data_IF_849848840563
#
_entry.id   IF_849848840563
#
_cell.length_a   1.000
_cell.length_b   1.000
_cell.length_c   1.000
_cell.angle_alpha   90.00
_cell.angle_beta   90.00
_cell.angle_gamma   90.00
#
_symmetry.space_group_name_H-M   'P 1'
#
loop_
_entity.id
_entity.type
_entity.pdbx_description
1 polymer ?
#
# COMPACT_ATOMS: atom_id res chain seq x y z
N UNK A 1 1.52 38.15 8.78
CA UNK A 1 3.00 38.82 8.91
C UNK A 1 4.01 37.70 8.52
N UNK A 2 4.62 38.15 7.95
CA UNK A 2 6.03 37.53 6.88
C UNK A 2 6.98 37.16 8.16
N UNK A 3 7.74 35.73 7.83
CA UNK A 3 9.45 35.76 8.37
C UNK A 3 9.77 34.60 7.77
N UNK A 4 10.59 34.52 6.88
CA UNK A 4 11.42 33.57 5.98
C UNK A 4 12.81 32.87 7.18
N UNK A 5 13.54 31.63 6.69
CA UNK A 5 14.47 31.21 6.92
C UNK A 5 15.12 30.35 8.16
N UNK A 6 15.58 29.36 8.22
CA UNK A 6 16.83 28.35 8.19
C UNK A 6 16.87 27.71 7.61
N UNK A 7 18.44 27.66 6.36
CA UNK A 7 19.10 27.10 5.75
C UNK A 7 20.14 26.91 6.65
N UNK A 8 20.58 25.38 6.93
CA UNK A 8 22.42 25.37 7.22
C UNK A 8 22.45 24.08 6.63
N UNK A 9 23.48 24.06 5.89
CA UNK A 9 24.37 23.24 5.33
C UNK A 9 25.40 22.40 6.16
N UNK A 10 25.29 20.93 6.08
CA UNK A 10 25.99 20.25 6.10
C UNK A 10 26.65 19.35 5.19
N UNK A 11 27.35 19.81 4.41
CA UNK A 11 28.52 18.49 3.51
C UNK A 11 28.88 17.71 4.08
N UNK A 12 29.12 16.71 3.84
CA UNK A 12 30.13 15.73 2.59
C UNK A 12 30.07 14.26 3.09
N UNK A 13 29.85 13.70 1.94
CA UNK A 13 29.91 12.21 1.66
C UNK A 13 30.15 12.05 0.33
N UNK A 14 31.68 12.34 -0.47
CA UNK A 14 31.64 12.12 -2.03
C UNK A 14 31.00 10.95 -2.25
N UNK A 15 30.17 10.73 -3.11
CA UNK A 15 30.59 9.43 -3.98
C UNK A 15 29.83 10.39 -5.49
N UNK A 16 30.59 10.59 -6.43
CA UNK A 16 30.66 10.99 -8.00
C UNK A 16 30.20 9.52 -9.06
N UNK A 17 29.04 10.32 -9.35
CA UNK A 17 28.45 9.93 -10.57
C UNK A 17 27.94 11.30 -11.23
N UNK A 18 29.05 11.85 -12.09
CA UNK A 18 28.77 12.39 -12.82
C UNK A 18 27.62 12.34 -13.83
N UNK A 19 27.10 13.78 -14.46
CA UNK A 19 26.46 14.12 -15.53
C UNK A 19 25.66 13.01 -16.48
N UNK A 20 24.55 13.29 -15.75
CA UNK A 20 23.05 13.19 -17.02
C UNK A 20 22.19 14.09 -16.54
N UNK A 21 22.12 15.71 -16.29
CA UNK A 21 20.86 16.19 -17.06
C UNK A 21 21.14 16.26 -18.85
N UNK A 22 20.16 15.36 -18.61
CA UNK A 22 19.20 15.33 -20.35
C UNK A 22 18.25 15.86 -20.14
N UNK A 23 18.39 17.14 -20.73
CA UNK A 23 17.27 17.54 -21.64
C UNK A 23 16.44 16.84 -22.21
N UNK A 24 15.59 16.32 -21.79
CA UNK A 24 14.30 15.54 -22.41
C UNK A 24 13.10 15.95 -22.29
N UNK A 25 12.63 17.34 -23.56
CA UNK A 25 11.33 17.19 -23.16
C UNK A 25 10.69 16.00 -24.15
N UNK A 26 10.49 14.96 -23.23
CA UNK A 26 9.31 13.91 -23.86
C UNK A 26 7.82 14.13 -24.30
N UNK A 27 7.82 14.30 -25.54
CA UNK A 27 6.74 14.47 -26.46
C UNK A 27 5.51 12.89 -26.05
N UNK A 28 4.08 13.49 -25.77
CA UNK A 28 3.42 11.90 -25.83
C UNK A 28 3.82 11.07 -26.82
N UNK A 29 4.07 11.46 -28.41
CA UNK A 29 4.56 10.12 -29.16
C UNK A 29 5.72 9.92 -29.14
N UNK A 30 6.41 9.81 -27.95
CA UNK A 30 7.96 9.25 -27.15
C UNK A 30 7.54 8.81 -26.58
N UNK A 31 6.45 9.06 -25.57
CA UNK A 31 5.60 7.85 -24.79
C UNK A 31 5.13 6.58 -25.09
N UNK A 32 4.67 6.76 -26.00
CA UNK A 32 3.60 5.65 -27.12
C UNK A 32 4.33 4.99 -27.39
N UNK A 33 5.56 5.15 -28.10
CA UNK A 33 6.51 4.34 -28.92
C UNK A 33 7.48 3.56 -27.67
N UNK A 34 7.81 4.25 -26.49
CA UNK A 34 8.39 3.39 -25.45
C UNK A 34 7.46 2.08 -25.11
N UNK A 35 6.41 2.70 -24.71
CA UNK A 35 5.36 1.95 -24.29
C UNK A 35 4.95 0.45 -25.45
N UNK A 36 5.09 1.14 -26.90
CA UNK A 36 4.32 -0.06 -27.62
C UNK A 36 5.91 -1.02 -27.70
N UNK A 37 6.82 -0.55 -28.05
CA UNK A 37 8.00 -1.69 -27.74
C UNK A 37 8.25 -2.29 -26.30
N UNK A 38 7.92 -1.48 -25.43
CA UNK A 38 7.87 -2.14 -23.88
C UNK A 38 6.90 -3.25 -24.08
N UNK A 39 5.58 -3.28 -24.73
CA UNK A 39 4.45 -4.14 -24.85
C UNK A 39 5.00 -5.77 -25.57
N UNK A 40 6.19 -5.62 -26.73
CA UNK A 40 6.40 -6.13 -27.27
C UNK A 40 7.79 -7.34 -26.71
N UNK A 41 7.81 -7.05 -25.59
CA UNK A 41 8.67 -7.73 -24.63
C UNK A 41 9.89 -7.08 -24.00
N UNK A 42 10.59 -6.09 -25.08
CA UNK A 42 11.79 -5.15 -24.37
C UNK A 42 11.53 -4.60 -23.11
N UNK A 43 12.52 -5.12 -22.20
CA UNK A 43 12.73 -5.16 -20.54
C UNK A 43 13.43 -3.62 -20.54
N UNK A 44 14.43 -3.21 -21.70
CA UNK A 44 15.12 -1.84 -21.90
C UNK A 44 14.59 -0.84 -22.28
N UNK A 45 13.43 -1.43 -22.77
CA UNK A 45 12.43 -0.31 -23.42
C UNK A 45 11.48 0.26 -22.17
N UNK A 46 10.92 -1.14 -21.24
CA UNK A 46 10.03 -1.07 -20.57
C UNK A 46 10.99 0.22 -19.29
N UNK A 47 12.11 -0.13 -19.21
CA UNK A 47 12.42 0.90 -18.16
C UNK A 47 12.54 2.15 -18.57
N UNK A 48 12.96 2.51 -19.54
CA UNK A 48 13.15 3.70 -20.08
C UNK A 48 11.86 4.79 -20.40
N UNK A 49 10.70 3.85 -20.70
CA UNK A 49 9.35 4.44 -20.46
C UNK A 49 8.89 4.34 -19.24
N UNK A 50 9.21 3.51 -18.01
CA UNK A 50 8.79 4.01 -16.92
C UNK A 50 9.55 5.36 -16.54
N UNK A 51 10.78 5.61 -16.28
CA UNK A 51 11.06 6.42 -15.75
C UNK A 51 10.72 7.78 -16.89
N UNK A 52 10.68 7.51 -17.94
CA UNK A 52 10.19 8.75 -18.91
C UNK A 52 9.00 9.40 -18.44
N UNK A 53 8.22 8.42 -18.04
CA UNK A 53 7.07 8.58 -17.65
C UNK A 53 6.60 9.23 -15.93
N UNK A 54 7.60 9.09 -15.57
CA UNK A 54 7.69 9.40 -13.86
C UNK A 54 8.48 10.89 -13.58
N UNK A 55 9.58 11.10 -15.17
CA UNK A 55 10.23 12.52 -15.08
C UNK A 55 8.68 13.58 -16.21
N UNK A 56 8.13 13.01 -16.70
CA UNK A 56 6.75 13.61 -17.55
C UNK A 56 5.70 14.30 -16.21
N UNK A 57 5.14 13.16 -15.51
CA UNK A 57 4.88 13.16 -14.09
C UNK A 57 5.47 14.59 -13.07
N UNK A 58 6.65 14.42 -12.99
CA UNK A 58 7.43 15.53 -12.16
C UNK A 58 7.08 16.74 -12.79
N UNK A 59 6.87 16.92 -14.06
CA UNK A 59 6.98 18.28 -14.86
C UNK A 59 5.48 18.84 -14.77
N UNK A 60 4.29 17.59 -15.12
CA UNK A 60 2.58 18.11 -15.95
C UNK A 60 2.05 18.00 -14.68
N UNK A 61 2.41 17.00 -13.20
CA UNK A 61 1.58 16.77 -12.30
C UNK A 61 0.32 15.83 -12.69
N UNK A 62 0.87 15.40 -13.48
CA UNK A 62 -0.75 14.78 -14.28
C UNK A 62 -0.55 13.42 -13.88
N UNK A 63 -1.07 12.81 -13.15
CA UNK A 63 -0.96 11.74 -12.19
C UNK A 63 -1.84 10.36 -12.73
N UNK A 64 -2.35 10.59 -14.04
CA UNK A 64 -3.05 9.58 -14.55
C UNK A 64 -1.85 9.12 -15.29
N UNK A 65 -0.73 9.45 -15.82
CA UNK A 65 0.66 8.68 -15.99
C UNK A 65 1.25 8.07 -14.64
N UNK A 66 0.70 7.88 -13.65
CA UNK A 66 1.70 7.01 -12.65
C UNK A 66 0.77 5.95 -12.86
N UNK A 67 -0.79 5.84 -12.99
CA UNK A 67 -1.65 4.92 -13.20
C UNK A 67 -1.67 3.89 -14.29
N UNK A 68 -1.44 4.85 -15.47
CA UNK A 68 -1.18 4.50 -17.03
C UNK A 68 0.60 3.71 -17.17
N UNK A 69 1.58 3.70 -15.99
CA UNK A 69 2.52 3.33 -16.04
C UNK A 69 2.33 1.78 -14.88
N UNK A 70 1.79 1.66 -14.16
CA UNK A 70 1.53 0.63 -12.98
C UNK A 70 0.80 -0.50 -14.08
N UNK A 71 -0.56 0.24 -14.22
CA UNK A 71 -1.34 -1.03 -15.31
C UNK A 71 -0.45 -1.51 -16.69
N UNK A 72 0.21 -0.57 -17.12
CA UNK A 72 1.49 -1.43 -18.11
C UNK A 72 2.22 -2.58 -17.72
N UNK A 73 2.97 -2.32 -16.32
CA UNK A 73 3.33 -2.77 -15.96
C UNK A 73 3.12 -4.11 -15.05
N UNK A 74 1.49 -4.41 -14.86
CA UNK A 74 0.72 -5.03 -14.74
C UNK A 74 0.53 -6.07 -15.99
N UNK A 75 0.08 -5.53 -17.07
CA UNK A 75 -0.29 -6.00 -18.53
C UNK A 75 1.05 -6.95 -18.85
N UNK A 76 2.33 -6.22 -19.21
CA UNK A 76 3.06 -6.95 -20.02
C UNK A 76 3.60 -7.90 -18.74
N UNK A 77 3.38 -8.56 -17.66
CA UNK A 77 3.66 -9.81 -16.56
C UNK A 77 5.30 -9.78 -16.89
N UNK A 78 6.26 -8.74 -16.95
CA UNK A 78 7.42 -8.88 -16.88
C UNK A 78 7.63 -8.42 -15.10
N UNK A 79 8.01 -9.55 -14.85
CA UNK A 79 8.51 -10.14 -13.03
C UNK A 79 9.31 -8.94 -12.57
N UNK A 80 8.94 -7.74 -13.03
CA UNK A 80 10.06 -6.52 -12.76
C UNK A 80 9.31 -5.70 -11.42
N UNK A 81 9.39 -6.54 -10.37
CA UNK A 81 8.26 -5.97 -9.30
C UNK A 81 9.62 -4.83 -8.89
N UNK A 82 10.75 -4.56 -9.03
CA UNK A 82 11.54 -3.65 -8.74
C UNK A 82 11.13 -2.66 -9.68
N UNK A 83 10.68 -2.39 -10.84
CA UNK A 83 10.59 -1.08 -11.51
C UNK A 83 9.01 -0.93 -10.23
N UNK A 84 8.07 -1.58 -9.86
CA UNK A 84 6.92 -0.92 -9.57
C UNK A 84 7.06 -0.10 -7.95
N UNK A 85 8.48 -0.83 -7.56
CA UNK A 85 8.74 -0.37 -5.97
C UNK A 85 9.51 0.87 -5.99
N UNK A 86 10.33 1.28 -7.66
CA UNK A 86 10.38 2.52 -8.28
C UNK A 86 9.75 3.65 -8.49
N UNK A 87 8.11 3.04 -9.12
CA UNK A 87 7.02 3.83 -9.27
C UNK A 87 6.50 4.90 -7.70
N UNK A 88 6.71 3.25 -6.87
CA UNK A 88 6.09 3.86 -5.22
C UNK A 88 7.03 4.77 -4.82
N UNK A 89 8.40 5.06 -5.06
CA UNK A 89 9.28 5.40 -4.09
C UNK A 89 8.94 6.37 -4.76
N UNK A 90 9.16 6.94 -5.88
CA UNK A 90 9.08 8.13 -6.69
C UNK A 90 7.82 9.03 -6.20
N UNK A 91 6.35 8.40 -5.98
CA UNK A 91 5.18 8.69 -5.73
C UNK A 91 5.55 9.21 -4.23
N UNK A 92 6.04 8.90 -3.31
CA UNK A 92 6.29 8.78 -1.78
C UNK A 92 7.23 10.22 -1.80
N UNK A 93 8.45 10.34 -2.66
CA UNK A 93 9.01 11.40 -2.14
C UNK A 93 8.19 12.56 -2.91
N UNK A 94 7.20 12.51 -3.87
CA UNK A 94 6.85 13.71 -4.46
C UNK A 94 5.48 13.99 -3.14
N UNK A 95 4.54 12.98 -2.90
CA UNK A 95 3.53 13.27 -2.18
C UNK A 95 2.80 13.02 -0.79
N UNK A 96 4.29 12.18 -0.16
CA UNK A 96 4.71 12.06 1.13
C UNK A 96 3.57 10.78 1.42
N UNK A 97 3.01 10.38 0.81
CA UNK A 97 1.79 9.37 1.36
C UNK A 97 1.36 8.78 -0.42
N UNK A 98 0.42 7.77 -0.34
CA UNK A 98 0.01 6.79 -1.49
C UNK A 98 -1.52 7.14 -1.68
N UNK A 99 -2.01 8.10 -1.06
CA UNK A 99 -3.78 8.15 -0.95
C UNK A 99 -4.30 7.99 -2.33
N UNK A 100 -3.50 9.04 -3.33
CA UNK A 100 -3.82 8.73 -5.05
C UNK A 100 -3.86 7.55 -5.90
N UNK A 101 -3.29 6.77 -5.46
CA UNK A 101 -3.16 5.18 -5.46
C UNK A 101 -4.31 4.37 -5.43
N UNK A 102 -5.43 4.75 -4.00
CA UNK A 102 -6.26 4.07 -3.74
C UNK A 102 -7.15 5.27 -3.33
N UNK A 103 -7.53 6.36 -4.35
CA UNK A 103 -8.35 6.93 -3.81
C UNK A 103 -9.93 6.90 -4.35
N UNK A 104 -9.88 6.03 -5.48
CA UNK A 104 -11.03 5.42 -5.74
C UNK A 104 -12.01 4.43 -5.61
N UNK A 105 -10.83 4.15 -4.58
CA UNK A 105 -11.03 2.66 -3.70
C UNK A 105 -11.63 2.96 -2.63
N UNK A 106 -10.90 3.51 -1.74
CA UNK A 106 -11.64 4.31 -0.56
C UNK A 106 -12.08 5.13 -0.23
N UNK A 107 -12.24 6.50 -1.15
CA UNK A 107 -12.91 7.14 -1.32
C UNK A 107 -14.03 8.10 -2.16
N UNK A 108 -13.53 7.43 -3.13
CA UNK A 108 -14.79 7.26 -4.52
C UNK A 108 -16.46 6.88 -4.19
N UNK A 109 -16.94 7.08 -4.52
CA UNK A 109 -18.76 6.53 -4.60
C UNK A 109 -18.91 5.36 -5.06
N UNK A 110 -18.18 4.34 -5.60
CA UNK A 110 -18.86 2.95 -5.99
C UNK A 110 -18.79 2.33 -4.67
N UNK A 111 -19.55 1.46 -4.13
CA UNK A 111 -19.32 0.55 -2.68
C UNK A 111 -18.46 -0.73 -2.76
N UNK A 112 -18.51 -1.00 -4.13
CA UNK A 112 -17.60 -2.58 -4.61
C UNK A 112 -17.03 -1.90 -6.01
N UNK A 113 -15.48 -1.75 -5.62
CA UNK A 113 -14.72 -1.24 -7.03
C UNK A 113 -14.96 -2.82 -7.70
N UNK A 114 -14.33 -2.66 -9.03
CA UNK A 114 -14.46 -3.42 -10.16
C UNK A 114 -13.28 -4.41 -9.63
N UNK A 115 -13.53 -6.16 -9.82
CA UNK A 115 -12.63 -7.06 -9.97
C UNK A 115 -11.38 -6.29 -10.58
N UNK A 116 -11.28 -5.88 -11.28
CA UNK A 116 -9.97 -5.84 -12.54
C UNK A 116 -9.20 -4.73 -11.17
N UNK A 117 -10.12 -3.86 -10.58
CA UNK A 117 -9.22 -2.60 -9.58
C UNK A 117 -8.57 -3.58 -8.49
N UNK A 118 -9.88 -4.03 -7.79
CA UNK A 118 -8.91 -5.13 -6.81
C UNK A 118 -7.81 -5.62 -6.91
N UNK A 119 -7.81 -6.57 -7.99
CA UNK A 119 -6.23 -6.72 -8.67
C UNK A 119 -5.42 -6.23 -8.86
N UNK A 120 -6.01 -4.83 -9.27
CA UNK A 120 -4.67 -4.27 -9.15
C UNK A 120 -3.89 -3.72 -7.89
N UNK A 121 -4.42 -3.38 -6.55
CA UNK A 121 -4.71 -3.27 -5.86
C UNK A 121 -3.90 -4.23 -5.02
N UNK A 122 -4.73 -5.41 -4.91
CA UNK A 122 -3.96 -6.53 -4.24
C UNK A 122 -2.46 -6.82 -5.09
N UNK A 123 -2.31 -6.40 -5.96
CA UNK A 123 -0.70 -6.77 -7.05
C UNK A 123 0.01 -5.24 -6.41
N UNK A 124 -0.68 -4.38 -6.18
CA UNK A 124 0.23 -3.37 -5.56
C UNK A 124 0.62 -3.54 -4.06
N UNK A 125 -0.23 -4.48 -3.10
CA UNK A 125 0.14 -4.56 -1.86
C UNK A 125 0.77 -5.94 -1.62
N UNK A 126 1.04 -6.40 -2.75
CA UNK A 126 1.78 -8.06 -2.93
C UNK A 126 3.65 -7.61 -3.18
N UNK A 127 3.09 -6.05 -3.80
CA UNK A 127 4.36 -5.65 -4.37
C UNK A 127 5.49 -5.04 -3.15
N UNK A 128 4.37 -4.03 -2.90
CA UNK A 128 4.73 -2.61 -2.08
C UNK A 128 4.95 -2.89 -0.60
N UNK A 129 3.91 -3.67 -0.13
CA UNK A 129 2.94 -3.71 1.27
C UNK A 129 4.70 -3.82 2.41
N UNK A 130 5.57 -4.12 2.18
CA UNK A 130 7.02 -4.52 2.75
C UNK A 130 7.94 -3.30 2.65
N UNK A 131 7.55 -2.74 1.74
CA UNK A 131 8.66 -1.69 1.72
C UNK A 131 8.48 -0.58 2.51
N UNK A 132 9.61 -0.44 3.00
CA UNK A 132 9.32 0.56 4.36
C UNK A 132 10.34 2.16 3.77
N UNK A 133 9.30 3.34 4.33
CA UNK A 133 9.71 4.71 4.18
C UNK A 133 9.79 5.38 5.18
N UNK A 134 10.64 6.19 5.22
CA UNK A 134 11.43 7.50 6.49
C UNK A 134 10.13 8.22 6.62
N UNK A 135 9.64 8.14 7.71
CA UNK A 135 8.30 9.51 8.36
C UNK A 135 8.60 9.59 9.41
N UNK A 136 8.83 10.96 9.71
CA UNK A 136 9.20 11.29 11.05
C UNK A 136 10.45 11.14 11.76
N UNK A 137 11.34 10.97 11.03
CA UNK A 137 12.77 9.53 11.46
C UNK A 137 12.85 8.72 11.88
N UNK A 138 11.25 7.56 11.28
CA UNK A 138 11.07 6.10 12.18
C UNK A 138 10.84 5.46 10.78
N UNK A 139 11.27 4.80 10.65
CA UNK A 139 10.83 3.53 9.48
C UNK A 139 9.75 2.66 8.98
N UNK A 140 8.45 3.46 8.45
CA UNK A 140 7.14 2.85 8.58
C UNK A 140 7.28 2.01 7.47
N UNK A 141 6.52 0.85 7.40
CA UNK A 141 5.80 -0.27 6.43
C UNK A 141 5.07 0.62 5.86
N UNK A 142 5.17 0.66 3.84
CA UNK A 142 4.25 1.34 3.67
C UNK A 142 3.03 1.08 3.63
N UNK A 143 2.84 -0.11 3.81
CA UNK A 143 0.82 -0.51 4.38
C UNK A 143 0.27 0.49 5.36
N UNK A 144 0.92 0.40 6.62
CA UNK A 144 1.04 1.38 7.88
C UNK A 144 1.81 3.13 7.73
N UNK A 145 1.83 3.75 6.38
CA UNK A 145 1.82 4.85 6.27
C UNK A 145 0.89 6.19 6.88
N UNK A 146 1.18 7.12 7.40
CA UNK A 146 -0.16 7.89 7.32
C UNK A 146 -0.57 8.75 6.56
N UNK A 147 -1.66 8.62 6.22
CA UNK A 147 -2.78 9.60 4.99
C UNK A 147 -3.18 10.71 6.01
N UNK A 148 -3.36 12.10 6.20
CA UNK A 148 -3.53 13.19 6.62
C UNK A 148 -3.82 12.57 8.04
N UNK A 149 -2.89 11.97 9.31
CA UNK A 149 -2.90 11.78 10.19
C UNK A 149 -3.42 9.90 10.47
N UNK A 150 -4.17 9.19 9.67
CA UNK A 150 -4.36 7.80 9.77
C UNK A 150 -4.22 7.10 8.47
N UNK A 151 -3.80 5.43 8.84
CA UNK A 151 -3.67 4.79 7.82
C UNK A 151 -4.55 4.80 6.68
N UNK A 152 -3.97 3.94 5.59
CA UNK A 152 -5.00 3.57 4.77
C UNK A 152 -6.13 2.39 4.82
N UNK A 153 -5.95 1.68 5.91
CA UNK A 153 -6.56 0.72 6.45
C UNK A 153 -7.64 1.57 7.56
N UNK A 154 -7.19 2.65 8.13
CA UNK A 154 -8.37 3.40 9.37
C UNK A 154 -9.44 4.37 7.98
N UNK A 155 -8.74 4.66 6.93
CA UNK A 155 -9.88 5.52 5.68
C UNK A 155 -10.80 4.13 5.22
N UNK A 156 -10.56 2.70 4.88
CA UNK A 156 -11.23 1.71 4.20
C UNK A 156 -12.31 1.69 5.44
N UNK A 157 -11.47 1.58 6.93
CA UNK A 157 -12.55 0.93 8.00
C UNK A 157 -13.63 1.75 8.20
N UNK A 158 -13.19 3.40 8.24
CA UNK A 158 -13.76 4.42 8.95
C UNK A 158 -14.99 4.59 7.74
N UNK A 159 -14.87 4.29 6.66
CA UNK A 159 -15.71 3.99 5.32
C UNK A 159 -16.66 3.17 4.72
N UNK A 160 -16.20 2.26 5.83
CA UNK A 160 -17.20 0.94 5.28
C UNK A 160 -16.67 0.01 4.24
N UNK A 161 -15.22 0.03 3.60
CA UNK A 161 -14.78 -0.50 2.60
C UNK A 161 -14.42 -2.09 2.98
N UNK A 162 -15.29 -3.08 3.32
CA UNK A 162 -15.05 -3.99 4.02
C UNK A 162 -13.58 -4.90 2.82
N UNK A 163 -13.79 -5.18 1.64
CA UNK A 163 -12.80 -5.70 1.19
C UNK A 163 -11.70 -5.60 1.02
N UNK A 164 -11.74 -4.14 0.61
CA UNK A 164 -10.55 -3.18 0.52
C UNK A 164 -9.61 -3.41 2.05
N UNK A 165 -10.27 -2.77 3.56
CA UNK A 165 -9.72 -3.30 4.51
C UNK A 165 -9.26 -4.50 4.66
N UNK A 166 -9.97 -5.86 4.34
CA UNK A 166 -9.34 -7.01 4.38
C UNK A 166 -8.18 -7.39 3.57
N UNK A 167 -8.12 -6.46 1.89
CA UNK A 167 -6.73 -6.68 1.73
C UNK A 167 -5.89 -6.18 2.81
N UNK A 168 -6.03 -5.10 3.03
CA UNK A 168 -4.33 -4.08 3.71
C UNK A 168 -4.42 -4.96 4.76
N UNK A 169 -5.03 -5.58 5.81
CA UNK A 169 -5.47 -6.74 7.12
C UNK A 169 -4.41 -7.74 6.17
N UNK A 170 -4.97 -8.45 4.84
CA UNK A 170 -4.43 -9.68 4.37
C UNK A 170 -2.70 -9.52 4.38
N UNK A 171 -2.43 -7.78 3.51
CA UNK A 171 -1.20 -7.71 3.60
C UNK A 171 -0.04 -7.23 4.69
N UNK A 172 -1.01 -6.94 5.95
CA UNK A 172 -0.21 -7.13 7.28
C UNK A 172 -0.48 -5.23 8.11
N UNK A 173 -1.38 -4.68 7.53
CA UNK A 173 -1.31 -3.75 7.88
C UNK A 173 -2.22 -3.54 9.52
N UNK A 174 -1.49 -3.26 10.24
CA UNK A 174 -1.64 -2.81 11.72
C UNK A 174 -2.88 -2.67 12.06
N UNK A 175 -3.79 -3.92 12.97
CA UNK A 175 -5.69 -3.39 12.90
C UNK A 175 -5.67 -2.71 13.61
N UNK A 176 -4.55 -2.46 14.56
CA UNK A 176 -4.61 -1.18 15.93
C UNK A 176 -5.00 0.38 15.36
N UNK A 177 -3.88 0.61 14.07
CA UNK A 177 -3.43 1.77 13.57
C UNK A 177 -5.13 1.72 12.53
N UNK A 178 -6.08 0.65 12.24
CA UNK A 178 -7.12 0.35 11.06
C UNK A 178 -8.32 0.62 11.88
N UNK A 179 -7.82 0.35 13.35
CA UNK A 179 -9.50 0.56 14.21
C UNK A 179 -9.22 2.16 14.54
N UNK A 180 -7.97 2.87 14.48
CA UNK A 180 -7.99 4.41 14.78
C UNK A 180 -9.47 5.36 14.71
N UNK A 181 -10.03 5.17 13.49
CA UNK A 181 -10.72 6.14 13.29
C UNK A 181 -12.81 5.97 13.61
N UNK A 182 -12.15 4.56 14.17
CA UNK A 182 -13.77 3.62 14.84
C UNK A 182 -13.66 4.80 16.44
N UNK A 183 -14.43 5.72 16.04
CA UNK A 183 -14.90 6.44 17.24
C UNK A 183 -16.19 6.44 17.86
N UNK A 184 -17.14 6.40 17.24
CA UNK A 184 -19.07 6.41 17.21
C UNK A 184 -19.89 5.36 16.56
N UNK A 185 -20.70 4.87 16.89
CA UNK A 185 -21.45 3.88 16.47
C UNK A 185 -22.88 4.85 15.85
N UNK A 186 -22.98 4.05 14.33
CA UNK A 186 -23.17 3.06 13.89
C UNK A 186 -21.62 2.79 13.29
N UNK A 187 -21.63 1.58 13.12
CA UNK A 187 -20.45 1.37 12.10
C UNK A 187 -21.20 0.01 11.64
N UNK A 188 -20.66 -0.62 10.05
CA UNK A 188 -20.66 -1.73 10.01
C UNK A 188 -20.34 -2.70 10.76
N UNK A 189 -21.10 -3.78 10.83
CA UNK A 189 -21.05 -4.80 12.07
C UNK A 189 -19.57 -5.48 11.67
N UNK A 190 -19.52 -5.68 10.15
CA UNK A 190 -18.65 -6.43 9.44
C UNK A 190 -16.84 -5.57 9.70
N UNK A 191 -16.99 -4.52 9.38
CA UNK A 191 -15.66 -3.68 9.47
C UNK A 191 -15.04 -4.19 10.72
N UNK A 192 -15.80 -4.36 12.24
CA UNK A 192 -15.74 -4.75 13.66
C UNK A 192 -15.47 -5.74 13.28
N UNK A 193 -15.96 -6.89 13.09
CA UNK A 193 -15.76 -8.09 12.58
C UNK A 193 -13.85 -8.67 11.94
N UNK A 194 -13.73 -7.68 10.96
CA UNK A 194 -12.01 -7.75 10.11
C UNK A 194 -11.20 -7.54 11.07
N UNK A 195 -11.93 -6.20 11.66
CA UNK A 195 -10.40 -5.97 12.69
C UNK A 195 -10.27 -6.37 13.75
N UNK A 196 -10.75 -7.29 14.75
CA UNK A 196 -11.05 -8.23 15.71
C UNK A 196 -10.75 -9.22 15.42
N UNK A 197 -11.03 -9.84 14.14
CA UNK A 197 -9.88 -11.09 13.19
C UNK A 197 -8.95 -10.63 13.01
N UNK A 198 -8.24 -9.58 12.53
CA UNK A 198 -7.10 -9.23 12.92
C UNK A 198 -5.69 -8.76 13.94
N UNK A 199 -7.14 -8.65 14.98
CA UNK A 199 -5.94 -8.04 16.13
C UNK A 199 -5.78 -9.34 17.49
N UNK A 200 -4.80 -9.15 18.12
CA UNK A 200 -4.82 -10.19 18.96
C UNK A 200 -5.62 -9.96 20.42
N UNK A 201 -5.57 -8.66 20.77
CA UNK A 201 -6.88 -8.83 21.77
C UNK A 201 -7.34 -6.82 21.49
N UNK A 202 -8.74 -6.67 21.35
CA UNK A 202 -9.51 -5.35 20.92
C UNK A 202 -8.95 -4.39 21.65
N UNK A 203 -8.35 -3.61 20.60
CA UNK A 203 -8.11 -1.86 21.11
C UNK A 203 -8.71 -1.36 22.19
N UNK A 204 -8.50 -0.39 22.79
CA UNK A 204 -9.20 0.10 23.86
C UNK A 204 -10.12 0.76 23.41
N UNK A 205 -10.27 1.66 22.18
CA UNK A 205 -11.17 2.15 21.08
C UNK A 205 -12.19 1.21 20.87
N UNK A 206 -12.27 0.43 20.37
CA UNK A 206 -12.76 -0.71 19.80
C UNK A 206 -13.96 -1.13 21.27
N UNK A 207 -13.49 -1.34 22.21
CA UNK A 207 -13.88 -1.95 23.58
C UNK A 207 -14.73 -0.68 23.97
N UNK A 208 -14.78 0.63 23.79
CA UNK A 208 -15.54 1.44 23.96
C UNK A 208 -16.72 0.99 23.05
N UNK A 209 -16.75 0.76 21.74
CA UNK A 209 -17.79 0.96 20.81
C UNK A 209 -18.56 -0.55 21.17
N UNK A 210 -17.75 -1.60 21.14
CA UNK A 210 -18.62 -2.83 22.01
C UNK A 210 -18.03 -3.55 23.52
N UNK A 211 -18.26 -2.62 24.16
CA UNK A 211 -17.82 -3.34 25.67
C UNK A 211 -17.67 -4.44 25.72
N UNK A 212 -18.73 -5.28 25.20
CA UNK A 212 -19.27 -6.57 25.43
C UNK A 212 -17.92 -7.40 24.53
N UNK A 213 -17.42 -7.37 23.62
CA UNK A 213 -15.94 -7.70 23.24
C UNK A 213 -14.98 -8.06 24.59
N UNK A 214 -14.87 -8.07 25.55
CA UNK A 214 -13.58 -8.72 26.59
C UNK A 214 -13.85 -10.27 25.89
N UNK A 215 -13.56 -10.56 25.00
CA UNK A 215 -13.08 -11.82 24.51
C UNK A 215 -11.63 -12.45 25.42
N UNK A 216 -11.83 -12.90 26.23
CA UNK A 216 -10.80 -13.76 26.74
C UNK A 216 -9.97 -14.67 25.12
N UNK A 217 -9.19 -14.30 24.21
CA UNK A 217 -8.82 -14.54 22.69
C UNK A 217 -8.33 -16.19 22.95
N UNK A 218 -9.44 -16.96 22.40
CA UNK A 218 -8.63 -18.53 21.95
C UNK A 218 -7.53 -18.45 21.98
N UNK A 219 -6.65 -19.46 22.30
CA UNK A 219 -5.19 -19.95 22.02
C UNK A 219 -5.14 -19.81 20.48
N UNK A 220 -6.26 -20.95 19.83
CA UNK A 220 -6.41 -20.90 18.29
C UNK A 220 -5.93 -19.32 17.88
N UNK A 221 -6.82 -18.21 18.71
CA UNK A 221 -6.36 -16.61 17.68
C UNK A 221 -5.15 -16.16 18.23
N UNK A 222 -4.94 -16.37 19.59
CA UNK A 222 -3.13 -15.81 19.65
C UNK A 222 -2.21 -16.40 19.04
N UNK A 223 -1.85 -18.25 18.75
CA UNK A 223 -1.51 -18.42 17.42
C UNK A 223 -1.20 -17.98 16.22
N UNK A 224 -2.57 -17.31 16.12
CA UNK A 224 -2.64 -16.66 14.68
C UNK A 224 -1.99 -15.61 14.32
N UNK A 225 -2.18 -14.89 15.83
CA UNK A 225 -1.53 -13.26 16.04
C UNK A 225 0.16 -13.51 15.63
N UNK A 226 0.94 -14.62 16.78
CA UNK A 226 2.07 -15.04 16.45
C UNK A 226 2.57 -15.04 15.32
N UNK A 227 2.08 -16.13 14.44
CA UNK A 227 2.79 -16.85 13.61
C UNK A 227 2.47 -15.64 12.15
N UNK A 228 1.27 -14.78 12.34
CA UNK A 228 1.21 -14.06 11.28
C UNK A 228 2.41 -12.63 11.71
N UNK A 229 2.43 -12.16 12.44
CA UNK A 229 3.42 -11.11 12.86
C UNK A 229 5.04 -11.92 12.82
N UNK A 230 5.27 -13.19 12.79
CA UNK A 230 6.63 -14.05 12.42
C UNK A 230 6.71 -13.75 10.46
N UNK A 231 5.28 -13.93 10.57
CA UNK A 231 5.40 -14.21 8.48
C UNK A 231 5.31 -12.60 7.97
N UNK A 232 5.14 -11.44 8.87
CA UNK A 232 4.63 -10.16 8.72
C UNK A 232 5.38 -9.52 7.39
N UNK A 233 6.49 -9.77 6.73
CA UNK A 233 7.47 -9.12 5.54
C UNK A 233 7.03 -9.61 4.09
N UNK A 234 5.81 -11.13 4.77
CA UNK A 234 5.99 -11.67 3.25
C UNK A 234 4.64 -12.73 3.19
N UNK A 235 3.42 -12.03 4.08
CA UNK A 235 2.35 -12.36 4.00
C UNK A 235 1.05 -12.20 2.78
N UNK A 236 0.50 -12.43 2.30
CA UNK A 236 0.10 -13.61 2.41
C UNK A 236 0.79 -15.18 1.82
N UNK A 237 1.53 -14.79 0.97
CA UNK A 237 2.29 -15.64 -0.01
C UNK A 237 2.92 -16.69 1.18
N UNK A 238 3.60 -16.30 2.48
CA UNK A 238 4.73 -17.40 3.23
C UNK A 238 3.53 -18.22 4.10
N UNK A 239 1.98 -17.67 4.35
CA UNK A 239 1.09 -18.46 4.74
C UNK A 239 0.67 -19.86 4.04
N UNK A 240 1.22 -19.62 2.59
CA UNK A 240 0.75 -20.73 1.70
C UNK A 240 1.86 -21.90 1.56
N UNK A 241 3.29 -21.32 2.09
CA UNK A 241 3.74 -22.27 1.92
C UNK A 241 4.34 -22.97 3.04
N UNK A 242 3.19 -22.45 4.24
CA UNK A 242 3.48 -23.39 5.54
C UNK A 242 3.14 -25.24 5.17
N UNK A 243 3.70 -25.83 5.87
CA UNK A 243 3.24 -27.57 5.84
C UNK A 243 2.43 -27.86 7.05
N UNK A 244 0.67 -26.79 6.81
CA UNK A 244 -0.21 -27.16 7.35
C UNK A 244 -1.64 -27.36 6.66
N UNK A 245 -2.44 -27.82 7.32
CA UNK A 245 -3.69 -27.97 6.62
C UNK A 245 -3.87 -26.38 6.04
N UNK A 246 -4.90 -26.48 4.64
CA UNK A 246 -5.62 -25.76 3.93
C UNK A 246 -6.78 -24.52 4.61
N UNK A 247 -7.45 -25.08 5.97
CA UNK A 247 -7.95 -24.47 6.65
C UNK A 247 -7.76 -23.19 7.78
N UNK A 248 -6.41 -24.52 7.97
CA UNK A 248 -5.42 -23.23 9.19
C UNK A 248 -4.68 -22.11 8.04
N UNK A 249 -4.38 -22.33 6.84
CA UNK A 249 -3.97 -21.19 6.01
C UNK A 249 -5.04 -20.17 5.82
N UNK A 250 -6.53 -20.63 5.61
CA UNK A 250 -7.19 -19.66 5.42
C UNK A 250 -7.78 -18.68 6.27
N UNK A 251 -7.45 -19.47 7.74
CA UNK A 251 -7.74 -18.59 9.26
C UNK A 251 -6.54 -17.49 9.28
N UNK A 252 -5.14 -18.37 8.63
CA UNK A 252 -4.57 -17.33 8.91
C UNK A 252 -4.06 -15.93 8.41
N UNK A 253 -4.07 -16.47 7.14
CA UNK A 253 -4.91 -15.32 5.92
C UNK A 253 -6.23 -14.55 5.64
N UNK A 254 -6.97 -14.60 7.09
CA UNK A 254 -7.91 -13.45 7.58
C UNK A 254 -9.65 -14.03 6.41
N UNK A 255 -8.90 -15.23 5.57
CA UNK A 255 -9.78 -15.37 4.59
C UNK A 255 -11.40 -16.01 5.11
N UNK A 256 -10.84 -16.85 6.62
CA UNK A 256 -12.07 -17.79 7.07
C UNK A 256 -12.28 -16.96 8.54
N UNK A 257 -13.36 -17.51 9.00
CA UNK A 257 -14.24 -17.21 10.62
C UNK A 257 -13.72 -18.80 11.10
N UNK A 258 -13.51 -18.66 12.62
CA UNK A 258 -12.88 -20.05 13.25
C UNK A 258 -13.91 -19.25 14.48
#
# INVERSE_FOLDING_TARGET
MSRRAFVLDRRRGKHSSGARQSNFFTSMGSLTKYFGLAMMGNAHMMELAVQQSLDHWNLTNNFDIVLMVLKLLKVCHTNREDLVLEVFDVVYEKTGCFDILFDDVIFGTCLYPSKERLEEIEWYLKVASGRTFTFQNEDVPMIDLPNVGWTLAAHAASKGRTIVLLLFLRYGADPNKAAALLTSSPFPEEVLRLILRAMPYPAPNVLKIEPTLVLVPRLKHLCKTVVRNVLIKNIPDAIYDLPIPFELKEYLDLLKDF
#
